data_IF_544230217338
#
_entry.id   IF_544230217338
#
_cell.length_a   1.000
_cell.length_b   1.000
_cell.length_c   1.000
_cell.angle_alpha   90.00
_cell.angle_beta   90.00
_cell.angle_gamma   90.00
#
_symmetry.space_group_name_H-M   'P 1'
#
loop_
_entity.id
_entity.type
_entity.pdbx_description
1 polymer ?
#
# COMPACT_ATOMS: atom_id res chain seq x y z
N UNK A 1 -19.42 27.85 -6.96
CA UNK A 1 -19.43 28.48 -6.12
C UNK A 1 -18.75 28.15 -4.77
N UNK A 2 -17.83 26.92 -4.02
CA UNK A 2 -16.97 26.85 -3.34
C UNK A 2 -15.50 27.39 -3.37
N UNK A 3 -15.31 27.77 -4.71
CA UNK A 3 -14.37 28.04 -5.07
C UNK A 3 -13.95 29.83 -4.47
N UNK A 4 -14.84 30.84 -4.33
CA UNK A 4 -14.28 31.84 -4.15
C UNK A 4 -14.50 31.78 -2.56
N UNK A 5 -15.27 30.96 -1.70
CA UNK A 5 -15.38 30.94 -0.26
C UNK A 5 -14.05 30.08 0.30
N UNK A 6 -13.75 29.06 -0.80
CA UNK A 6 -12.35 28.79 -0.26
C UNK A 6 -11.06 29.63 -0.14
N UNK A 7 -11.05 30.20 -1.51
CA UNK A 7 -10.06 31.63 -1.94
C UNK A 7 -10.46 32.82 -0.55
N UNK A 8 -11.12 33.11 -0.04
CA UNK A 8 -11.40 34.12 0.64
C UNK A 8 -10.81 33.37 2.51
N UNK A 9 -11.50 32.20 2.41
CA UNK A 9 -10.79 31.80 3.83
C UNK A 9 -9.55 31.30 4.25
N UNK A 10 -8.60 31.54 2.70
CA UNK A 10 -7.38 31.23 2.85
C UNK A 10 -7.01 32.51 2.63
N UNK A 11 -7.51 33.37 2.12
CA UNK A 11 -6.56 34.84 2.18
C UNK A 11 -6.55 35.62 4.16
N UNK A 12 -7.95 34.93 4.34
CA UNK A 12 -7.95 35.92 5.96
C UNK A 12 -6.89 35.22 6.75
N UNK A 13 -6.33 34.05 5.98
CA UNK A 13 -5.52 33.70 7.29
C UNK A 13 -4.32 33.92 6.69
N UNK A 14 -4.03 34.33 5.66
CA UNK A 14 -2.73 34.96 4.81
C UNK A 14 -1.73 33.64 4.42
N UNK A 15 -2.63 32.92 3.95
CA UNK A 15 -2.09 31.54 3.31
C UNK A 15 -1.85 31.67 2.11
N UNK A 16 -0.76 31.54 1.26
CA UNK A 16 -0.33 31.70 -0.19
C UNK A 16 -0.99 29.94 -0.77
N UNK A 17 -2.07 30.59 -1.47
CA UNK A 17 -2.93 29.08 -2.15
C UNK A 17 -3.33 29.53 -3.35
N UNK A 18 -3.24 28.43 -4.54
CA UNK A 18 -3.87 28.51 -5.38
C UNK A 18 -5.04 27.72 -5.68
N UNK A 19 -6.15 27.97 -5.85
CA UNK A 19 -7.32 27.11 -5.79
C UNK A 19 -8.25 26.68 -7.19
N UNK A 20 -8.39 25.01 -7.59
CA UNK A 20 -8.96 25.21 -8.77
C UNK A 20 -9.55 24.21 -8.69
N UNK A 21 -10.91 24.52 -9.84
CA UNK A 21 -11.69 23.16 -9.73
C UNK A 21 -11.15 22.37 -10.96
N UNK A 22 -11.87 21.01 -9.81
CA UNK A 22 -11.01 19.76 -10.69
C UNK A 22 -12.10 19.04 -11.24
N UNK A 23 -12.20 18.74 -12.68
CA UNK A 23 -12.96 18.00 -13.42
C UNK A 23 -12.96 16.90 -13.10
N UNK A 24 -13.75 16.20 -12.81
CA UNK A 24 -13.59 14.27 -12.91
C UNK A 24 -13.72 13.78 -14.08
N UNK A 25 -12.95 12.89 -14.40
CA UNK A 25 -12.36 12.33 -15.62
C UNK A 25 -13.87 11.22 -15.68
N UNK A 26 -14.85 11.14 -17.14
CA UNK A 26 -15.63 10.68 -17.64
C UNK A 26 -15.39 8.80 -17.12
N UNK A 27 -14.57 8.60 -17.52
CA UNK A 27 -13.72 6.89 -16.75
C UNK A 27 -13.81 6.34 -14.98
N UNK A 28 -13.32 7.55 -14.62
CA UNK A 28 -13.84 7.87 -13.04
C UNK A 28 -14.89 7.62 -12.46
N UNK A 29 -16.18 8.41 -13.23
CA UNK A 29 -16.91 8.14 -12.95
C UNK A 29 -18.06 7.11 -13.14
N UNK A 30 -17.68 6.94 -14.32
CA UNK A 30 -18.43 5.38 -14.68
C UNK A 30 -17.67 4.14 -13.90
N UNK A 31 -16.48 4.25 -13.54
CA UNK A 31 -16.45 2.86 -12.67
C UNK A 31 -16.77 3.12 -11.13
N UNK A 32 -17.26 4.52 -10.58
CA UNK A 32 -17.97 4.12 -9.58
C UNK A 32 -19.79 4.01 -9.48
N UNK A 33 -19.66 4.26 -10.94
CA UNK A 33 -21.30 3.67 -11.05
C UNK A 33 -21.50 2.51 -10.96
N UNK A 34 -20.31 1.56 -11.39
CA UNK A 34 -20.48 0.02 -11.58
C UNK A 34 -20.40 -0.39 -10.51
N UNK A 35 -19.37 -0.17 -9.54
CA UNK A 35 -18.53 -0.71 -8.46
C UNK A 35 -19.29 -0.15 -7.47
N UNK A 36 -20.53 0.39 -7.32
CA UNK A 36 -20.84 1.03 -6.00
C UNK A 36 -22.54 0.56 -5.82
N UNK A 37 -23.03 1.12 -7.25
CA UNK A 37 -24.55 0.29 -7.68
C UNK A 37 -24.90 1.86 -7.03
N UNK A 38 -24.64 3.02 -7.30
CA UNK A 38 -24.85 4.59 -6.52
C UNK A 38 -25.68 4.82 -8.04
N UNK A 39 -26.76 5.51 -7.31
CA UNK A 39 -27.84 6.31 -8.60
C UNK A 39 -26.82 7.38 -8.97
N UNK A 40 -26.93 8.13 -10.34
CA UNK A 40 -25.97 9.19 -11.01
C UNK A 40 -26.17 10.35 -10.46
N UNK A 41 -26.70 10.71 -9.33
CA UNK A 41 -27.31 11.50 -8.89
C UNK A 41 -26.48 11.84 -7.50
N UNK A 42 -25.89 10.80 -6.79
CA UNK A 42 -25.21 11.09 -5.55
C UNK A 42 -23.77 11.24 -6.24
N UNK A 43 -23.04 10.51 -7.45
CA UNK A 43 -22.08 11.41 -8.08
C UNK A 43 -21.55 12.55 -8.36
N UNK A 44 -23.03 13.34 -8.87
CA UNK A 44 -23.28 15.01 -9.07
C UNK A 44 -22.70 15.74 -8.13
N UNK A 45 -23.08 14.93 -6.82
CA UNK A 45 -23.27 16.01 -5.13
C UNK A 45 -21.96 15.73 -4.96
N UNK A 46 -20.88 15.37 -5.41
CA UNK A 46 -19.73 16.13 -5.55
C UNK A 46 -18.80 16.38 -6.25
N UNK A 47 -18.64 18.11 -6.04
CA UNK A 47 -17.52 18.57 -6.73
C UNK A 47 -16.07 18.33 -6.05
N UNK A 48 -15.31 18.38 -6.68
CA UNK A 48 -13.59 18.24 -6.39
C UNK A 48 -12.66 19.77 -6.51
N UNK A 49 -12.25 19.94 -5.77
CA UNK A 49 -10.86 21.31 -5.42
C UNK A 49 -9.90 20.45 -5.63
N UNK A 50 -9.08 21.38 -6.09
CA UNK A 50 -7.51 21.47 -5.25
C UNK A 50 -6.92 22.48 -4.77
N UNK A 51 -6.10 22.76 -4.37
CA UNK A 51 -5.56 23.81 -3.38
C UNK A 51 -3.99 23.45 -3.86
N UNK A 52 -3.32 24.07 -4.12
CA UNK A 52 -1.83 24.15 -4.41
C UNK A 52 -1.38 24.99 -3.30
N UNK A 53 -0.37 25.10 -2.53
CA UNK A 53 0.45 25.67 -1.50
C UNK A 53 1.63 25.85 -1.59
N UNK A 54 2.71 26.47 -1.35
CA UNK A 54 4.07 26.84 -1.54
C UNK A 54 4.58 25.55 -0.33
N UNK A 55 4.07 25.60 0.68
CA UNK A 55 5.15 24.94 1.54
C UNK A 55 3.98 23.64 2.02
N UNK A 56 5.01 22.87 2.86
CA UNK A 56 3.94 21.54 3.62
C UNK A 56 3.23 21.72 4.78
N UNK A 57 3.79 23.33 5.40
CA UNK A 57 3.19 23.53 6.94
C UNK A 57 1.42 24.76 6.39
N UNK A 58 1.95 24.86 5.27
CA UNK A 58 0.80 25.81 4.56
C UNK A 58 -0.62 25.16 3.86
N UNK A 59 0.10 23.44 3.63
CA UNK A 59 -1.02 22.45 3.42
C UNK A 59 -1.94 22.03 4.51
N UNK A 60 -1.54 21.98 5.88
CA UNK A 60 -1.67 21.47 7.05
C UNK A 60 -2.70 22.88 7.29
N UNK A 61 -2.03 24.15 7.20
CA UNK A 61 -2.42 24.98 7.95
C UNK A 61 -4.14 25.33 7.19
N UNK A 62 -3.97 24.74 5.71
CA UNK A 62 -4.78 25.32 4.67
C UNK A 62 -6.23 24.16 5.27
N UNK A 63 -5.87 22.72 5.52
CA UNK A 63 -6.71 22.06 6.14
C UNK A 63 -7.18 22.43 7.70
N UNK A 64 -6.77 23.02 8.33
CA UNK A 64 -7.33 23.36 9.33
C UNK A 64 -8.35 24.61 9.21
N UNK A 65 -7.93 25.89 8.15
CA UNK A 65 -9.06 26.71 8.11
C UNK A 65 -10.17 25.95 7.15
N UNK A 66 -10.05 24.75 6.73
CA UNK A 66 -11.07 24.67 6.02
C UNK A 66 -12.06 23.60 6.82
N UNK A 67 -11.62 22.97 7.78
CA UNK A 67 -11.84 22.12 9.19
C UNK A 67 -12.90 23.14 10.05
N UNK A 68 -12.07 24.25 10.20
CA UNK A 68 -13.01 25.10 10.83
C UNK A 68 -14.12 26.04 10.73
N UNK A 69 -14.11 26.23 8.65
CA UNK A 69 -15.22 26.87 8.37
C UNK A 69 -16.41 26.10 7.54
N UNK A 70 -16.25 24.82 7.71
CA UNK A 70 -16.50 23.86 7.14
C UNK A 70 -16.76 22.38 7.48
N UNK A 71 -17.92 21.59 8.05
CA UNK A 71 -18.20 20.72 8.65
C UNK A 71 -17.10 19.51 7.89
N UNK A 72 -16.23 18.61 8.51
CA UNK A 72 -15.60 17.69 7.72
C UNK A 72 -16.65 16.52 7.76
N UNK A 73 -16.47 15.45 6.72
CA UNK A 73 -17.45 14.11 6.73
C UNK A 73 -16.86 13.01 7.35
N UNK A 74 -16.89 12.56 8.44
CA UNK A 74 -15.97 11.36 8.82
C UNK A 74 -15.63 10.22 8.15
N UNK A 75 -14.29 9.85 8.19
CA UNK A 75 -13.80 8.91 7.39
C UNK A 75 -13.60 8.85 5.98
N UNK A 76 -13.93 10.08 5.53
CA UNK A 76 -13.37 10.87 4.41
C UNK A 76 -12.16 12.02 4.40
N UNK A 77 -10.98 11.61 5.69
CA UNK A 77 -9.98 12.51 5.12
C UNK A 77 -8.87 11.52 5.29
N UNK A 78 -8.22 11.70 3.99
CA UNK A 78 -7.10 10.99 4.45
C UNK A 78 -5.84 11.88 4.33
N UNK A 79 -4.81 11.63 4.46
CA UNK A 79 -3.48 12.29 4.81
C UNK A 79 -1.93 11.62 3.93
N UNK A 80 -2.21 11.42 2.81
CA UNK A 80 -1.39 10.96 1.86
C UNK A 80 0.25 11.71 1.74
N UNK A 81 0.02 12.42 2.59
CA UNK A 81 1.59 13.21 3.23
C UNK A 81 1.95 12.55 3.99
N UNK A 82 1.43 11.90 4.63
CA UNK A 82 2.31 11.36 5.92
C UNK A 82 1.93 9.98 5.59
N UNK A 83 1.40 9.55 5.09
CA UNK A 83 1.18 7.78 4.58
C UNK A 83 0.80 7.91 2.91
N UNK A 84 2.20 8.57 2.19
CA UNK A 84 2.64 8.36 0.78
C UNK A 84 1.27 6.82 -0.17
N UNK A 85 0.99 6.97 -1.33
CA UNK A 85 0.57 5.64 -1.78
C UNK A 85 2.34 5.07 -2.77
N UNK A 86 1.82 3.95 -2.81
CA UNK A 86 3.28 3.02 -3.56
C UNK A 86 3.45 3.47 -4.62
N UNK A 87 3.01 4.96 -5.42
CA UNK A 87 2.98 5.55 -6.81
C UNK A 87 4.01 7.21 -6.07
N UNK A 88 4.36 7.02 -4.99
CA UNK A 88 4.76 8.40 -4.64
C UNK A 88 3.83 9.40 -4.63
N UNK A 89 2.85 9.30 -4.63
CA UNK A 89 1.62 10.28 -4.66
C UNK A 89 1.37 10.93 -3.00
N UNK A 90 1.21 12.07 -3.32
CA UNK A 90 1.41 12.89 -2.04
C UNK A 90 -0.18 13.92 -1.89
N UNK A 91 -0.74 13.90 -1.41
CA UNK A 91 -1.88 15.04 -1.15
C UNK A 91 -2.83 14.72 0.63
N UNK A 92 -2.93 15.68 1.13
CA UNK A 92 -4.16 15.85 1.98
C UNK A 92 -5.62 15.57 1.37
N UNK A 93 -6.45 14.79 1.46
CA UNK A 93 -7.75 14.72 1.02
C UNK A 93 -8.59 14.99 2.10
N UNK A 94 -9.69 15.61 1.56
CA UNK A 94 -10.95 15.84 3.07
C UNK A 94 -12.11 16.03 2.45
N UNK A 95 -13.23 15.66 2.71
CA UNK A 95 -14.61 15.86 1.88
C UNK A 95 -15.42 16.19 3.15
N UNK A 96 -15.81 17.77 2.98
CA UNK A 96 -16.49 18.75 3.28
C UNK A 96 -17.92 19.30 2.93
N UNK A 97 -18.55 19.64 4.01
CA UNK A 97 -20.32 20.01 3.81
C UNK A 97 -20.11 21.61 3.47
N UNK A 98 -20.27 21.44 2.08
CA UNK A 98 -19.82 23.11 1.88
C UNK A 98 -21.33 23.82 1.56
N UNK A 99 -21.86 24.70 0.72
CA UNK A 99 -22.33 25.53 0.77
C UNK A 99 -23.58 24.87 -0.45
N UNK A 100 -24.82 25.29 0.10
CA UNK A 100 -26.09 24.60 -0.28
C UNK A 100 -26.13 22.97 0.56
N UNK A 101 -25.63 22.87 1.06
CA UNK A 101 -25.44 21.19 1.61
C UNK A 101 -24.89 20.24 0.45
N UNK A 102 -24.10 20.97 -0.22
CA UNK A 102 -23.68 20.02 -1.52
C UNK A 102 -21.83 19.67 -1.07
N UNK A 103 -21.50 18.11 -1.13
CA UNK A 103 -20.38 17.68 -0.74
C UNK A 103 -19.07 17.99 -1.84
N UNK A 104 -18.34 18.65 -0.95
CA UNK A 104 -17.17 19.14 -1.44
C UNK A 104 -15.82 18.05 -0.93
N UNK A 105 -15.05 17.50 -2.01
CA UNK A 105 -13.51 16.82 -1.96
C UNK A 105 -13.13 17.98 -2.39
N UNK A 106 -11.84 17.80 -1.09
CA UNK A 106 -10.72 18.75 -1.41
C UNK A 106 -9.23 18.09 -1.22
N UNK A 107 -8.84 18.71 -2.24
CA UNK A 107 -6.65 17.85 -2.42
C UNK A 107 -6.11 19.19 -2.11
N UNK A 108 -5.57 18.73 -1.02
CA UNK A 108 -4.30 20.18 -0.65
C UNK A 108 -3.15 19.37 -0.48
N UNK A 109 -1.68 19.92 -1.56
CA UNK A 109 -0.81 19.57 -1.59
C UNK A 109 0.20 20.82 -2.06
N UNK A 110 1.72 20.95 -1.90
CA UNK A 110 2.44 21.57 -2.54
C UNK A 110 2.39 21.50 -4.32
N UNK A 111 3.35 22.10 -4.64
CA UNK A 111 3.36 22.44 -6.22
C UNK A 111 4.50 21.44 -6.63
N UNK A 112 5.69 20.96 -5.22
CA UNK A 112 6.20 19.86 -5.85
C UNK A 112 5.29 18.59 -6.08
N UNK A 113 4.88 18.14 -4.78
CA UNK A 113 3.78 17.06 -4.90
C UNK A 113 2.75 17.20 -6.02
N UNK A 114 2.01 18.35 -6.64
CA UNK A 114 1.61 18.42 -7.48
C UNK A 114 2.24 17.87 -8.96
N UNK A 115 3.48 18.49 -9.08
CA UNK A 115 3.80 17.68 -10.13
C UNK A 115 4.26 16.28 -10.33
N UNK A 116 4.53 16.04 -9.21
CA UNK A 116 5.07 14.45 -9.04
C UNK A 116 3.53 13.61 -9.41
N UNK A 117 2.51 13.64 -8.79
CA UNK A 117 1.14 13.49 -8.93
C UNK A 117 0.78 13.40 -10.63
N UNK A 118 1.36 14.48 -11.06
CA UNK A 118 0.71 14.67 -12.83
C UNK A 118 1.96 13.81 -13.25
N UNK A 119 3.01 14.02 -13.31
CA UNK A 119 4.28 13.17 -14.15
C UNK A 119 4.75 12.31 -13.54
N UNK A 120 4.16 11.98 -12.49
CA UNK A 120 5.18 10.41 -12.01
C UNK A 120 6.49 10.82 -11.93
N UNK A 121 7.52 9.77 -11.49
CA UNK A 121 8.83 9.61 -11.13
C UNK A 121 9.79 10.67 -12.20
N UNK A 122 9.48 10.25 -13.43
CA UNK A 122 10.21 11.00 -14.72
C UNK A 122 10.14 12.64 -14.15
N UNK A 123 9.23 13.02 -13.28
CA UNK A 123 9.23 14.54 -13.24
C UNK A 123 10.48 15.34 -12.58
N UNK A 124 10.78 14.23 -11.56
CA UNK A 124 12.45 14.15 -10.25
C UNK A 124 13.43 14.10 -11.53
N UNK A 125 13.40 13.17 -12.48
CA UNK A 125 14.38 13.00 -13.33
C UNK A 125 15.18 13.89 -14.44
N UNK A 126 14.37 14.67 -14.82
CA UNK A 126 14.55 16.25 -15.38
C UNK A 126 15.12 17.54 -14.79
N UNK A 127 14.78 17.38 -13.33
CA UNK A 127 15.58 18.65 -12.48
C UNK A 127 16.54 18.49 -11.94
N UNK A 128 17.30 16.91 -11.89
CA UNK A 128 18.16 17.04 -11.14
C UNK A 128 19.42 16.63 -11.75
N UNK A 129 19.44 17.09 -13.24
CA UNK A 129 20.47 17.45 -13.86
C UNK A 129 21.16 18.93 -13.60
N UNK A 130 20.72 19.41 -13.26
CA UNK A 130 21.21 21.10 -12.66
C UNK A 130 20.92 21.49 -10.92
N UNK A 131 21.04 20.66 -10.18
CA UNK A 131 21.06 21.11 -8.97
C UNK A 131 20.94 19.70 -7.71
N UNK A 132 22.07 19.90 -6.84
CA UNK A 132 22.31 18.91 -5.39
C UNK A 132 21.60 19.31 -4.32
N UNK A 133 20.40 18.26 -4.15
CA UNK A 133 20.62 18.38 -2.72
C UNK A 133 19.67 17.25 -2.71
N UNK A 134 19.10 17.02 -1.48
CA UNK A 134 18.95 15.67 -0.76
C UNK A 134 18.61 14.31 -1.62
N UNK A 135 19.51 13.17 -1.16
CA UNK A 135 19.51 11.82 -1.08
C UNK A 135 18.27 10.48 -0.56
N UNK A 136 17.22 10.89 0.00
CA UNK A 136 16.51 10.26 0.68
C UNK A 136 14.78 9.49 0.25
N UNK A 137 14.25 10.06 -0.35
CA UNK A 137 13.26 10.80 -1.24
C UNK A 137 13.69 9.64 -2.53
N UNK A 138 14.95 9.56 -3.10
CA UNK A 138 15.16 9.24 -4.72
C UNK A 138 15.47 7.54 -3.66
N UNK A 139 16.25 7.24 -2.83
CA UNK A 139 16.39 6.01 -2.83
C UNK A 139 15.13 4.94 -2.49
N UNK A 140 14.14 5.27 -1.76
CA UNK A 140 13.05 4.68 -1.80
C UNK A 140 12.29 4.27 -2.66
N UNK A 141 12.27 5.29 -4.18
CA UNK A 141 11.70 4.91 -5.65
C UNK A 141 12.51 3.86 -6.32
N UNK A 142 13.85 4.14 -6.24
CA UNK A 142 14.70 3.53 -6.21
C UNK A 142 15.04 1.89 -5.93
N UNK A 143 14.29 2.11 -4.11
CA UNK A 143 14.63 0.34 -3.83
C UNK A 143 12.99 0.06 -4.58
N UNK A 144 12.22 0.59 -5.16
CA UNK A 144 10.86 -0.39 -5.00
C UNK A 144 11.10 -0.83 -6.68
N UNK A 145 12.03 -0.38 -7.45
CA UNK A 145 12.74 0.35 -9.10
C UNK A 145 13.53 -1.57 -8.91
N UNK A 146 14.05 -1.60 -8.28
CA UNK A 146 15.55 -2.44 -7.60
C UNK A 146 14.93 -3.84 -7.59
N UNK A 147 13.51 -3.28 -6.43
CA UNK A 147 13.17 -4.76 -5.78
C UNK A 147 12.68 -5.28 -7.31
N UNK A 148 11.28 -4.43 -8.61
CA UNK A 148 11.11 -5.09 -9.37
C UNK A 148 12.08 -6.03 -10.47
N UNK A 149 13.42 -5.07 -10.53
CA UNK A 149 14.50 -5.68 -11.43
C UNK A 149 14.90 -6.90 -10.55
N UNK A 150 15.11 -6.87 -9.44
CA UNK A 150 15.65 -8.38 -8.49
C UNK A 150 14.72 -8.98 -8.92
N UNK A 151 13.19 -9.05 -8.53
CA UNK A 151 12.42 -9.85 -8.80
C UNK A 151 12.04 -10.68 -10.12
N UNK A 152 12.88 -9.86 -11.40
CA UNK A 152 12.82 -10.70 -12.82
C UNK A 152 14.25 -11.41 -12.81
N UNK A 153 15.13 -11.41 -11.83
CA UNK A 153 16.04 -12.32 -11.29
C UNK A 153 15.61 -13.91 -11.02
N UNK A 154 14.56 -13.49 -10.59
CA UNK A 154 14.14 -14.82 -9.25
C UNK A 154 12.93 -15.52 -9.57
N UNK A 155 12.55 -15.07 -10.71
CA UNK A 155 11.23 -15.42 -11.34
C UNK A 155 11.65 -16.06 -12.83
N UNK A 156 11.24 -17.47 -12.74
CA UNK A 156 11.82 -18.37 -13.75
C UNK A 156 10.61 -18.40 -14.90
N UNK A 157 9.01 -17.83 -14.54
CA UNK A 157 8.05 -17.53 -15.39
C UNK A 157 8.05 -16.38 -15.74
N UNK A 158 7.86 -15.80 -16.57
CA UNK A 158 7.36 -14.15 -17.21
C UNK A 158 5.65 -14.32 -16.98
N UNK A 159 5.23 -15.34 -16.82
CA UNK A 159 3.55 -15.65 -16.28
C UNK A 159 3.32 -15.36 -14.97
N UNK A 160 3.82 -15.79 -14.33
CA UNK A 160 3.70 -15.62 -12.62
C UNK A 160 3.96 -13.68 -12.63
N UNK A 161 4.92 -13.59 -13.06
CA UNK A 161 5.51 -11.68 -12.83
C UNK A 161 4.70 -10.68 -13.47
N UNK A 162 3.38 -11.36 -14.53
CA UNK A 162 2.48 -10.61 -15.22
C UNK A 162 1.71 -10.49 -14.47
N UNK A 163 1.39 -11.51 -13.80
CA UNK A 163 0.24 -11.51 -12.27
C UNK A 163 0.37 -10.55 -11.15
N UNK A 164 1.70 -10.97 -10.58
CA UNK A 164 2.37 -10.13 -9.72
C UNK A 164 2.12 -8.69 -9.96
N UNK A 165 2.54 -8.00 -11.08
CA UNK A 165 2.27 -6.33 -11.40
C UNK A 165 0.93 -6.09 -11.79
N UNK A 166 0.12 -7.18 -11.86
CA UNK A 166 -1.38 -6.78 -11.79
C UNK A 166 -2.05 -6.75 -10.77
N UNK A 167 -1.48 -7.78 -9.70
CA UNK A 167 -1.85 -7.48 -8.57
C UNK A 167 -1.85 -6.47 -7.84
N UNK A 168 -0.12 -5.79 -7.73
CA UNK A 168 0.28 -4.78 -6.65
C UNK A 168 -0.17 -3.51 -7.75
N UNK A 169 -0.34 -3.14 -8.99
CA UNK A 169 -0.47 -2.08 -9.47
C UNK A 169 -2.21 -1.46 -9.73
N UNK A 170 -3.18 -2.35 -9.08
CA UNK A 170 -4.42 -1.59 -9.87
C UNK A 170 -5.46 -2.24 -8.40
N UNK A 171 -4.82 -2.19 -7.16
CA UNK A 171 -5.95 -2.64 -6.29
C UNK A 171 -5.80 -1.42 -5.25
N UNK A 172 -7.11 -0.55 -4.95
CA UNK A 172 -7.02 0.39 -3.94
C UNK A 172 -6.31 -0.42 -2.45
N UNK A 173 -5.60 0.76 -1.70
CA UNK A 173 -4.28 0.73 -0.87
C UNK A 173 -5.54 0.70 0.64
N UNK A 174 -5.36 0.16 1.88
CA UNK A 174 -5.23 0.32 3.26
C UNK A 174 -4.20 0.86 3.90
N UNK A 175 -4.44 1.64 5.52
CA UNK A 175 -3.43 1.68 5.51
C UNK A 175 -4.04 1.46 7.27
N UNK A 176 -2.75 0.42 7.74
CA UNK A 176 -3.08 -0.48 9.09
C UNK A 176 -1.23 -0.16 10.18
N UNK A 177 -2.13 -0.15 11.33
CA UNK A 177 -1.32 0.68 12.10
C UNK A 177 -0.48 -0.04 12.85
N UNK A 178 0.56 -0.19 13.27
CA UNK A 178 1.83 -1.36 13.87
C UNK A 178 1.47 -0.99 15.23
N UNK A 179 1.35 -2.07 16.62
CA UNK A 179 1.48 -1.73 18.03
C UNK A 179 1.70 -0.43 18.38
N UNK A 180 3.32 -0.48 18.14
CA UNK A 180 4.04 0.98 18.22
C UNK A 180 3.78 2.58 17.63
N UNK A 181 2.63 2.35 16.26
CA UNK A 181 1.87 3.53 15.66
C UNK A 181 2.62 3.77 14.54
N UNK A 182 3.55 2.97 13.75
CA UNK A 182 3.63 2.70 12.61
C UNK A 182 2.46 2.69 11.65
N UNK A 183 2.91 3.19 10.40
CA UNK A 183 1.71 2.92 9.28
C UNK A 183 2.20 2.04 8.17
N UNK A 184 1.77 1.02 7.80
CA UNK A 184 1.88 0.54 6.44
C UNK A 184 0.95 0.23 5.26
N UNK A 185 1.36 0.40 4.83
CA UNK A 185 0.38 0.50 3.11
C UNK A 185 0.20 -1.12 2.83
N UNK A 186 -1.08 -1.60 2.87
CA UNK A 186 -1.61 -2.15 2.37
C UNK A 186 -2.45 -2.64 0.70
N UNK A 187 -2.36 -3.78 0.30
CA UNK A 187 -3.54 -3.89 -0.79
C UNK A 187 -4.89 -3.88 -0.57
N UNK A 188 -5.76 -3.45 -0.94
CA UNK A 188 -6.92 -3.77 -0.56
C UNK A 188 -7.72 -5.38 -0.38
N UNK A 189 -8.28 -5.47 0.67
CA UNK A 189 -8.25 -7.27 0.97
C UNK A 189 -7.30 -7.90 1.57
N UNK A 190 -6.18 -7.26 1.77
CA UNK A 190 -5.00 -7.86 2.65
C UNK A 190 -5.57 -8.37 3.97
N UNK A 191 -5.00 -9.63 4.24
CA UNK A 191 -4.80 -10.23 5.94
C UNK A 191 -4.05 -9.69 7.14
N UNK A 192 -3.46 -10.45 8.12
CA UNK A 192 -2.94 -10.34 9.10
C UNK A 192 -1.24 -11.06 8.27
N UNK A 193 -1.34 -11.67 7.79
CA UNK A 193 -0.33 -12.55 6.87
C UNK A 193 0.24 -11.93 6.47
N UNK A 194 -0.50 -11.26 5.52
CA UNK A 194 -0.03 -9.92 4.56
C UNK A 194 1.10 -8.53 5.71
N UNK A 195 0.22 -8.39 6.08
CA UNK A 195 0.16 -7.08 7.46
C UNK A 195 2.25 -7.72 7.76
N UNK A 196 2.04 -9.34 8.38
CA UNK A 196 3.12 -10.21 9.08
C UNK A 196 4.42 -10.12 7.77
N UNK A 197 3.82 -10.52 6.88
CA UNK A 197 5.45 -10.04 5.97
C UNK A 197 5.52 -8.87 5.15
N UNK A 198 5.10 -7.65 5.70
CA UNK A 198 4.96 -6.46 4.93
C UNK A 198 6.22 -6.03 6.36
N UNK A 199 5.99 -6.60 7.31
CA UNK A 199 6.76 -5.97 8.79
C UNK A 199 8.33 -6.54 9.05
N UNK A 200 8.27 -8.30 8.35
CA UNK A 200 9.52 -9.18 8.62
C UNK A 200 9.23 -10.34 7.95
N UNK A 201 10.28 -10.84 7.06
CA UNK A 201 9.57 -12.58 6.68
C UNK A 201 9.66 -12.92 7.77
N UNK A 202 10.51 -13.10 8.93
CA UNK A 202 10.47 -14.12 9.98
C UNK A 202 8.64 -13.86 10.72
N UNK A 203 8.80 -12.58 10.90
CA UNK A 203 7.24 -12.17 11.69
C UNK A 203 6.33 -13.13 11.17
N UNK A 204 6.27 -13.03 9.72
CA UNK A 204 5.19 -13.65 8.66
C UNK A 204 5.76 -15.62 8.92
N UNK A 205 6.95 -16.12 8.87
CA UNK A 205 7.18 -17.34 8.92
C UNK A 205 6.51 -17.49 9.98
N UNK A 206 6.76 -17.13 11.69
CA UNK A 206 5.98 -17.57 12.51
C UNK A 206 4.74 -16.90 12.83
N UNK A 207 4.24 -16.33 12.59
CA UNK A 207 2.58 -16.04 12.69
C UNK A 207 2.16 -16.77 12.92
N UNK A 208 1.87 -17.33 14.38
CA UNK A 208 0.30 -17.80 14.89
C UNK A 208 -0.39 -17.70 14.95
N UNK A 209 -1.20 -16.40 14.99
CA UNK A 209 -2.18 -15.40 15.09
C UNK A 209 -2.09 -14.17 15.24
N UNK A 210 -3.45 -13.27 15.30
CA UNK A 210 -3.38 -12.27 15.14
C UNK A 210 -4.29 -11.06 16.15
N UNK A 211 -4.06 -10.22 16.42
CA UNK A 211 -4.78 -9.26 17.17
C UNK A 211 -5.47 -8.02 16.15
N UNK A 212 -6.99 -7.74 15.95
CA UNK A 212 -7.36 -6.59 15.60
C UNK A 212 -7.66 -5.85 16.32
N UNK A 213 -7.41 -4.51 16.58
CA UNK A 213 -8.02 -3.57 16.96
C UNK A 213 -8.20 -4.22 18.98
N UNK A 214 -6.73 -5.00 19.71
CA UNK A 214 -6.73 -5.19 20.31
C UNK A 214 -7.40 -6.90 21.13
N UNK A 215 -8.45 -7.35 19.93
CA UNK A 215 -9.02 -8.58 19.64
C UNK A 215 -8.28 -9.42 18.76
N UNK A 216 -8.34 -10.90 19.44
CA UNK A 216 -7.83 -12.09 18.50
C UNK A 216 -8.82 -11.58 17.26
N UNK A 217 -8.59 -12.15 16.07
CA UNK A 217 -8.93 -12.22 14.75
C UNK A 217 -8.81 -12.99 13.97
N UNK A 218 -9.15 -13.75 13.19
CA UNK A 218 -8.60 -15.05 12.24
C UNK A 218 -7.46 -14.28 11.35
N UNK A 219 -6.88 -15.24 11.11
CA UNK A 219 -5.59 -15.13 9.89
C UNK A 219 -6.35 -14.84 8.35
N UNK A 220 -7.08 -15.32 8.09
CA UNK A 220 -7.85 -15.23 7.23
C UNK A 220 -9.02 -13.86 7.05
N UNK A 221 -9.14 -12.82 8.22
CA UNK A 221 -9.83 -11.84 7.96
C UNK A 221 -9.20 -10.93 7.11
N UNK A 222 -9.89 -10.36 6.46
CA UNK A 222 -9.53 -9.06 5.32
C UNK A 222 -9.57 -7.65 6.49
N UNK A 223 -8.28 -7.25 6.19
CA UNK A 223 -7.80 -5.56 7.27
C UNK A 223 -9.05 -4.26 6.50
N UNK A 224 -8.90 -3.76 7.24
CA UNK A 224 -9.63 -2.54 7.07
C UNK A 224 -8.87 -1.27 7.18
N UNK A 225 -9.12 -0.27 6.34
CA UNK A 225 -8.08 1.19 6.92
C UNK A 225 -8.72 1.94 8.35
N UNK A 226 -7.31 2.13 8.98
CA UNK A 226 -7.44 2.17 10.59
C UNK A 226 -7.01 0.96 11.00
N UNK A 227 -7.19 0.12 10.99
CA UNK A 227 -6.96 -1.21 11.69
C UNK A 227 -5.40 -1.35 12.60
N UNK A 228 -5.29 -1.39 13.67
CA UNK A 228 -4.06 -1.65 14.66
C UNK A 228 -3.79 -2.84 14.95
N UNK A 229 -2.96 -3.84 13.80
CA UNK A 229 -2.94 -4.86 14.18
C UNK A 229 -1.61 -5.40 14.67
N UNK A 230 -1.50 -6.26 15.54
CA UNK A 230 -0.41 -6.84 16.36
C UNK A 230 -0.46 -8.22 16.17
N UNK A 231 0.73 -8.66 15.73
CA UNK A 231 1.11 -10.30 15.33
C UNK A 231 1.66 -10.93 16.51
N UNK A 232 0.65 -12.34 16.71
CA UNK A 232 1.33 -12.91 17.99
C UNK A 232 2.21 -14.15 16.86
N UNK A 233 3.57 -14.27 17.38
CA UNK A 233 4.68 -15.21 16.96
C UNK A 233 4.82 -16.16 17.77
N UNK A 234 5.37 -17.45 17.11
CA UNK A 234 5.39 -18.72 17.71
C UNK A 234 6.70 -19.31 17.42
N UNK A 235 7.58 -19.60 17.35
CA UNK A 235 8.88 -20.23 16.70
C UNK A 235 8.29 -21.76 16.29
N UNK A 236 7.28 -22.27 16.62
CA UNK A 236 6.94 -23.85 16.12
C UNK A 236 5.94 -23.39 15.14
N UNK A 237 5.25 -22.00 14.74
CA UNK A 237 4.28 -22.17 13.60
C UNK A 237 5.36 -22.24 12.37
N UNK A 238 5.04 -22.76 11.43
CA UNK A 238 5.53 -22.73 10.26
C UNK A 238 4.67 -21.74 9.46
N UNK A 239 4.84 -21.81 7.82
CA UNK A 239 4.02 -21.49 6.88
C UNK A 239 3.52 -22.24 6.23
N UNK A 240 1.83 -22.83 6.13
CA UNK A 240 1.31 -23.57 5.43
C UNK A 240 0.44 -23.48 3.94
N UNK A 241 0.16 -24.25 3.25
CA UNK A 241 -0.12 -24.22 1.83
C UNK A 241 -1.65 -23.91 2.24
N UNK A 242 -2.45 -23.83 2.88
CA UNK A 242 -3.58 -23.06 3.21
C UNK A 242 -3.62 -21.63 2.91
N UNK A 243 -2.96 -21.25 3.84
CA UNK A 243 -2.21 -19.30 4.06
C UNK A 243 -2.50 -19.19 2.67
N UNK A 244 -1.83 -19.87 1.38
CA UNK A 244 -1.58 -18.87 -0.27
C UNK A 244 -3.48 -18.92 -0.63
N UNK A 245 -4.10 -19.49 0.16
CA UNK A 245 -5.95 -19.23 -0.28
C UNK A 245 -6.06 -17.67 0.05
N UNK A 246 -5.59 -16.79 0.71
CA UNK A 246 -6.57 -15.84 1.40
C UNK A 246 -5.19 -14.69 1.29
N UNK A 247 -4.17 -14.87 0.72
CA UNK A 247 -2.68 -13.92 1.15
C UNK A 247 -2.90 -13.52 -0.08
N UNK A 248 -3.28 -11.92 0.01
CA UNK A 248 -3.18 -11.07 -1.26
C UNK A 248 -2.02 -10.45 -2.02
N UNK A 249 -0.67 -10.36 -1.27
CA UNK A 249 0.28 -9.44 -1.18
C UNK A 249 1.04 -10.92 -2.31
N UNK A 250 1.82 -9.86 -3.15
CA UNK A 250 2.83 -10.76 -4.07
C UNK A 250 3.90 -11.11 -2.96
N UNK A 251 4.60 -10.25 -2.25
CA UNK A 251 6.00 -10.52 -1.10
C UNK A 251 5.54 -12.14 0.00
N UNK A 252 4.43 -12.01 0.20
CA UNK A 252 4.30 -13.06 1.23
C UNK A 252 3.38 -14.68 0.63
N UNK A 253 2.99 -14.64 -0.63
CA UNK A 253 3.04 -15.59 -1.71
C UNK A 253 4.06 -16.59 -1.70
N UNK A 254 5.24 -15.55 -2.30
CA UNK A 254 6.49 -15.89 -2.67
C UNK A 254 6.89 -16.29 -1.77
N UNK A 255 7.71 -16.00 -0.68
CA UNK A 255 7.36 -16.21 0.63
C UNK A 255 7.22 -17.77 1.82
N UNK A 256 6.06 -17.66 1.38
CA UNK A 256 4.96 -19.10 1.86
C UNK A 256 5.73 -19.92 0.97
N UNK A 257 5.75 -19.93 -0.57
CA UNK A 257 5.33 -20.74 -1.14
C UNK A 257 7.24 -21.59 -1.74
N UNK A 258 8.11 -20.85 -1.45
CA UNK A 258 9.52 -20.74 -1.36
C UNK A 258 9.56 -21.45 0.23
N UNK A 259 9.38 -21.21 1.25
CA UNK A 259 9.94 -21.69 2.42
C UNK A 259 9.20 -23.21 2.26
N UNK A 260 7.60 -23.71 1.50
CA UNK A 260 7.12 -25.12 1.38
C UNK A 260 8.14 -25.78 0.37
N UNK A 261 8.41 -25.09 -0.56
CA UNK A 261 8.99 -25.83 -1.69
C UNK A 261 10.72 -26.46 -0.74
N UNK A 262 11.33 -25.18 0.25
CA UNK A 262 12.31 -25.83 0.78
C UNK A 262 12.20 -27.37 1.78
N UNK A 263 11.22 -26.99 2.42
CA UNK A 263 10.60 -28.09 3.10
C UNK A 263 10.66 -29.30 2.70
N UNK A 264 9.33 -29.47 2.06
CA UNK A 264 9.55 -30.34 0.57
C UNK A 264 10.77 -30.97 0.18
N UNK A 265 11.43 -29.97 -0.56
CA UNK A 265 12.91 -30.71 -0.83
C UNK A 265 14.12 -31.49 -0.09
N UNK A 266 14.09 -30.62 1.78
CA UNK A 266 14.33 -31.00 2.94
C UNK A 266 14.06 -32.66 3.27
N UNK A 267 13.07 -32.79 3.20
CA UNK A 267 11.87 -33.83 3.80
C UNK A 267 12.15 -34.73 2.44
N UNK A 268 11.57 -34.72 1.20
CA UNK A 268 12.39 -35.42 0.31
C UNK A 268 13.99 -36.30 0.15
N UNK A 269 14.62 -35.33 0.11
CA UNK A 269 16.52 -35.21 0.41
C UNK A 269 16.44 -36.61 1.52
N UNK A 270 16.11 -36.19 2.55
CA UNK A 270 16.35 -36.96 4.39
C UNK A 270 15.47 -38.39 3.41
N UNK A 271 14.35 -38.31 3.25
CA UNK A 271 13.75 -39.34 2.90
C UNK A 271 14.65 -40.59 1.59
N UNK A 272 15.05 -39.93 0.71
CA UNK A 272 15.85 -40.40 -0.86
C UNK A 272 17.16 -40.86 0.14
N UNK A 273 17.94 -40.50 1.59
CA UNK A 273 19.20 -40.90 1.87
C UNK A 273 18.76 -42.07 2.32
N UNK A 274 17.43 -42.14 3.26
CA UNK A 274 16.95 -42.99 4.47
C UNK A 274 17.05 -44.63 3.27
N UNK A 275 16.26 -44.24 2.18
CA UNK A 275 15.70 -45.50 1.22
C UNK A 275 17.30 -45.85 0.84
N UNK A 276 18.35 -45.03 0.01
CA UNK A 276 19.34 -45.20 -0.50
C UNK A 276 20.27 -46.30 0.63
N UNK A 277 20.28 -46.09 1.94
CA UNK A 277 21.16 -46.29 2.92
C UNK A 277 20.52 -47.84 3.36
N UNK A 278 19.10 -47.89 3.39
CA UNK A 278 18.72 -48.88 3.29
C UNK A 278 18.97 -50.07 2.24
N UNK A 279 18.62 -49.70 1.07
CA UNK A 279 19.12 -50.36 0.13
C UNK A 279 20.46 -50.84 -0.17
N UNK A 280 21.36 -49.75 -0.13
CA UNK A 280 22.78 -50.25 -0.07
C UNK A 280 22.91 -51.12 1.05
N UNK A 281 23.08 -51.15 2.46
CA UNK A 281 22.90 -52.12 3.39
C UNK A 281 22.20 -53.49 2.83
N UNK A 282 21.38 -53.55 1.93
CA UNK A 282 20.59 -55.19 1.88
C UNK A 282 21.83 -55.58 0.51
N UNK A 283 22.44 -54.76 -0.40
CA UNK A 283 23.07 -55.35 -1.21
C UNK A 283 24.41 -55.23 -0.88
N UNK A 284 25.14 -55.05 0.24
CA UNK A 284 26.19 -55.03 0.89
C UNK A 284 27.07 -54.03 -0.26
N UNK A 285 26.47 -52.82 -0.24
CA UNK A 285 27.57 -52.04 -1.19
C UNK A 285 28.09 -50.62 -0.22
N UNK A 286 28.77 -50.35 -0.19
CA UNK A 286 29.05 -49.05 0.77
C UNK A 286 28.71 -47.58 -0.38
N UNK A 287 28.64 -47.00 0.04
CA UNK A 287 28.25 -45.31 -0.39
C UNK A 287 29.26 -45.03 -1.50
N UNK A 288 28.76 -44.42 -2.71
CA UNK A 288 29.57 -44.20 -3.33
C UNK A 288 30.65 -42.71 -2.83
N UNK A 289 31.77 -42.42 -2.84
CA UNK A 289 32.70 -41.66 -2.56
C UNK A 289 32.63 -40.46 -3.62
N UNK A 290 32.05 -39.25 -3.71
CA UNK A 290 32.01 -38.61 -4.46
C UNK A 290 33.35 -38.39 -5.08
N UNK A 291 33.83 -38.04 -6.70
CA UNK A 291 34.93 -38.48 -7.37
C UNK A 291 34.63 -36.86 -7.46
#
# INVERSE_FOLDING_TARGET
>A
DMKGPLEEALNEAEISAEVEGRPKHLWSIHRKIESQGRPFEDIYDLMAMRITTDSLQDCYAALGVIHSRWTPIPERFHDYVATPKSNMYRSLHTTVLGPGGLRYEIQIRTEEMHRTAEYGIAAHWRYKEDGKSHSDEVDEALTWFRQVLEWQQDTAEPEEFMEFLRMDLFRGEIFVFTPDGDVKALPTGATPIDFAYSVHTEVGHNCAGAKVNGRIAPLSRELRNGDAVEILTNTKQKPTRDWLAFVKTSRARQSIRQWIRREEFESAHKLGKDLLDRELKKARLALPTDS
#
